data_IF_495373503683
#
_entry.id   IF_495373503683
#
_cell.length_a   1.000
_cell.length_b   1.000
_cell.length_c   1.000
_cell.angle_alpha   90.00
_cell.angle_beta   90.00
_cell.angle_gamma   90.00
#
_symmetry.space_group_name_H-M   'P 1'
#
loop_
_entity.id
_entity.type
_entity.pdbx_description
1 polymer ?
#
# COMPACT_ATOMS: atom_id res chain seq x y z
N UNK A 1 -0.90 -16.11 -12.97
CA UNK A 1 -1.47 -14.86 -12.02
C UNK A 1 -1.28 -15.94 -10.45
N UNK A 2 -2.64 -16.98 -10.91
CA UNK A 2 -2.88 -17.83 -9.41
C UNK A 2 -1.70 -17.97 -8.57
N UNK A 3 -0.70 -18.76 -9.04
CA UNK A 3 0.19 -19.40 -8.31
C UNK A 3 0.87 -18.31 -7.42
N UNK A 4 1.21 -17.17 -8.15
CA UNK A 4 1.69 -16.37 -7.25
C UNK A 4 0.90 -15.40 -6.30
N UNK A 5 -0.46 -15.42 -6.82
CA UNK A 5 -1.31 -15.07 -5.56
C UNK A 5 -1.38 -15.64 -3.98
N UNK A 6 -1.64 -17.62 -4.71
CA UNK A 6 -1.58 -18.27 -3.75
C UNK A 6 -0.17 -18.11 -2.54
N UNK A 7 1.10 -18.03 -3.59
CA UNK A 7 2.24 -17.81 -2.45
C UNK A 7 2.17 -16.65 -1.39
N UNK A 8 1.58 -15.34 -2.19
CA UNK A 8 1.43 -14.44 -1.07
C UNK A 8 0.38 -14.29 -0.39
N UNK A 9 -0.78 -15.45 -0.43
CA UNK A 9 -1.31 -15.56 0.90
C UNK A 9 -1.14 -16.61 1.82
N UNK A 10 -0.14 -16.89 1.38
CA UNK A 10 0.40 -18.46 2.13
C UNK A 10 1.50 -17.38 3.09
N UNK A 11 2.51 -16.21 2.22
CA UNK A 11 2.93 -15.43 3.59
C UNK A 11 2.50 -15.05 4.62
N UNK A 12 1.40 -13.90 3.95
CA UNK A 12 0.67 -13.34 5.22
C UNK A 12 -0.85 -13.12 4.98
N UNK A 13 -1.63 -13.31 5.90
CA UNK A 13 -3.26 -13.26 5.72
C UNK A 13 -3.43 -11.64 4.61
N UNK A 14 -4.46 -11.80 3.86
CA UNK A 14 -4.78 -10.91 3.04
C UNK A 14 -5.41 -9.19 4.15
N UNK A 15 -5.41 -9.07 4.97
CA UNK A 15 -5.48 -8.30 5.26
C UNK A 15 -3.85 -7.30 5.53
N UNK A 16 -3.03 -8.39 6.64
CA UNK A 16 -1.47 -8.34 6.36
C UNK A 16 -1.22 -7.56 5.43
N UNK A 17 -0.94 -8.36 4.19
CA UNK A 17 -0.42 -7.72 3.18
C UNK A 17 -0.62 -6.08 2.85
N UNK A 18 -2.52 -6.27 2.65
CA UNK A 18 -2.92 -4.70 2.25
C UNK A 18 -2.41 -3.57 3.48
N UNK A 19 -1.82 -3.66 4.89
CA UNK A 19 -1.17 -3.12 5.34
C UNK A 19 0.12 -2.73 5.55
N UNK A 20 0.61 -3.63 5.03
CA UNK A 20 2.29 -3.75 4.54
C UNK A 20 2.15 -3.14 2.76
N UNK A 21 0.85 -2.82 2.19
CA UNK A 21 1.15 -2.26 0.71
C UNK A 21 0.87 -0.90 1.21
N UNK A 22 0.18 -0.99 1.87
CA UNK A 22 -0.56 0.26 2.65
C UNK A 22 0.73 1.24 3.33
N UNK A 23 1.38 0.87 4.20
CA UNK A 23 2.25 1.51 5.03
C UNK A 23 3.68 1.59 3.98
N UNK A 24 4.29 0.75 3.11
CA UNK A 24 5.07 1.02 1.77
C UNK A 24 5.01 2.10 0.98
N UNK A 25 3.88 2.65 0.24
CA UNK A 25 2.97 3.40 -0.05
C UNK A 25 3.17 4.72 0.58
N UNK A 26 2.89 4.73 1.63
CA UNK A 26 2.49 6.14 2.48
C UNK A 26 4.19 6.42 2.88
N UNK A 27 4.74 5.38 3.46
CA UNK A 27 6.63 6.55 4.03
C UNK A 27 7.09 6.39 2.42
N UNK A 28 7.01 5.99 1.26
CA UNK A 28 7.84 6.28 -0.31
C UNK A 28 6.95 7.47 -0.58
N UNK A 29 6.10 7.42 -0.65
CA UNK A 29 5.23 9.41 -0.73
C UNK A 29 5.21 10.04 0.28
N UNK A 30 5.03 9.78 1.58
CA UNK A 30 4.69 10.46 2.21
C UNK A 30 5.81 11.54 2.70
N UNK A 31 7.17 10.31 2.99
CA UNK A 31 8.66 11.23 3.50
C UNK A 31 8.93 12.17 2.85
N UNK A 32 9.20 12.25 1.58
CA UNK A 32 9.54 12.98 0.44
C UNK A 32 8.63 14.50 0.15
N UNK A 33 7.44 13.87 -0.06
CA UNK A 33 5.88 15.02 0.17
C UNK A 33 6.72 15.63 1.86
N UNK A 34 6.69 15.06 2.70
CA UNK A 34 6.92 15.80 4.51
C UNK A 34 7.94 17.26 4.01
N UNK A 35 9.15 16.83 3.34
CA UNK A 35 10.27 17.47 3.47
C UNK A 35 10.36 18.73 2.47
N UNK A 36 9.57 18.22 1.74
CA UNK A 36 9.00 19.20 0.15
C UNK A 36 7.78 20.82 0.62
N UNK A 37 6.91 19.79 1.44
CA UNK A 37 5.66 20.31 1.34
C UNK A 37 5.05 20.42 3.09
N UNK A 38 5.38 20.25 3.92
CA UNK A 38 5.63 19.43 5.34
C UNK A 38 4.54 18.79 6.16
N UNK A 39 4.16 18.83 7.27
CA UNK A 39 3.84 17.23 8.03
C UNK A 39 2.06 17.33 7.26
N UNK A 40 1.47 18.30 7.48
CA UNK A 40 0.10 18.19 6.52
C UNK A 40 0.08 17.61 5.64
N UNK A 41 0.92 17.73 4.50
CA UNK A 41 1.39 17.03 3.28
C UNK A 41 1.49 16.17 3.04
N UNK A 42 2.13 15.47 3.97
CA UNK A 42 2.97 13.96 4.17
C UNK A 42 1.40 13.18 4.68
N UNK A 43 0.74 12.99 5.06
CA UNK A 43 -0.24 12.90 5.87
C UNK A 43 -1.13 12.98 4.72
N UNK A 44 -1.83 13.45 4.21
CA UNK A 44 -2.68 13.68 2.89
C UNK A 44 -2.36 12.74 1.55
N UNK A 45 -1.18 13.31 1.02
CA UNK A 45 -0.97 12.26 0.00
C UNK A 45 -0.01 11.17 0.16
N UNK A 46 0.70 10.88 1.33
CA UNK A 46 0.94 9.31 1.31
C UNK A 46 -0.36 8.19 1.66
N UNK A 47 -1.14 9.23 2.68
CA UNK A 47 -2.62 7.99 2.60
C UNK A 47 -3.17 7.83 1.71
N UNK A 48 -3.12 9.04 0.54
CA UNK A 48 -3.80 8.67 -0.95
C UNK A 48 -2.92 7.76 -1.50
N UNK A 49 -1.96 8.06 -1.27
CA UNK A 49 -0.53 6.77 -2.30
C UNK A 49 -0.82 5.42 -1.60
N UNK A 50 -0.77 5.23 -0.35
CA UNK A 50 -1.47 3.84 0.49
C UNK A 50 -2.63 3.44 0.11
N UNK A 51 -3.88 3.95 -0.24
CA UNK A 51 -4.80 3.61 -0.43
C UNK A 51 -4.93 3.02 -1.65
N UNK A 52 -4.56 3.67 -2.36
CA UNK A 52 -4.34 3.62 -4.22
C UNK A 52 -3.83 2.11 -4.10
N UNK A 53 -2.48 2.24 -3.65
CA UNK A 53 -1.72 0.98 -3.68
C UNK A 53 -2.66 -0.52 -3.34
N UNK A 54 -2.80 -0.06 -2.04
CA UNK A 54 -3.61 -1.31 -1.56
C UNK A 54 -5.01 -1.58 -2.09
N UNK A 55 -5.35 -0.90 -2.93
CA UNK A 55 -6.87 -1.46 -3.91
C UNK A 55 -6.33 -1.31 -5.52
N UNK A 56 -5.01 -1.29 -5.55
CA UNK A 56 -4.71 -2.00 -6.99
C UNK A 56 -4.16 -3.53 -5.95
N UNK A 57 -3.77 -3.65 -4.86
CA UNK A 57 -2.96 -4.78 -4.91
C UNK A 57 -4.20 -6.30 -4.40
N UNK A 58 -5.41 -5.80 -3.62
CA UNK A 58 -6.82 -6.09 -3.83
C UNK A 58 -7.24 -6.42 -5.10
N UNK A 59 -7.42 -5.59 -6.20
CA UNK A 59 -7.77 -5.91 -7.39
C UNK A 59 -7.12 -7.00 -8.34
N UNK A 60 -5.66 -6.53 -8.06
CA UNK A 60 -4.78 -7.07 -9.19
C UNK A 60 -4.36 -8.58 -8.60
N UNK A 61 -4.35 -8.56 -6.80
CA UNK A 61 -3.84 -9.98 -6.53
C UNK A 61 -4.82 -11.04 -5.89
N UNK A 62 -5.45 -10.09 -5.07
CA UNK A 62 -6.97 -10.84 -4.08
C UNK A 62 -7.78 -10.97 -5.09
N UNK A 63 -8.10 -10.56 -6.19
CA UNK A 63 -8.83 -11.37 -6.91
C UNK A 63 -10.44 -10.70 -6.63
N UNK A 64 -11.15 -9.71 -6.09
CA UNK A 64 -11.91 -9.38 -5.55
C UNK A 64 -13.26 -9.27 -6.63
#
# INVERSE_FOLDING_TARGET
MRAFANAVVSLAPPPLMVAIVFSIAYLVVGIPVHFTRGVASRDVLGTLAGIFASLVYITLVVGF
#
